data_IF_342764025996
#
_entry.id   IF_342764025996
#
_cell.length_a   1.000
_cell.length_b   1.000
_cell.length_c   1.000
_cell.angle_alpha   90.00
_cell.angle_beta   90.00
_cell.angle_gamma   90.00
#
_symmetry.space_group_name_H-M   'P 1'
#
loop_
_entity.id
_entity.type
_entity.pdbx_description
1 polymer ?
#
# COMPACT_ATOMS: atom_id res chain seq x y z
N UNK A 1 -24.62 -10.19 -10.65
CA UNK A 1 -25.25 -10.59 -11.64
C UNK A 1 -26.14 -10.05 -12.90
N UNK A 2 -25.37 -11.20 -14.24
CA UNK A 2 -26.06 -9.91 -15.17
C UNK A 2 -27.95 -10.18 -15.50
N UNK A 3 -28.31 -9.49 -14.59
CA UNK A 3 -29.63 -9.01 -14.68
C UNK A 3 -30.57 -8.37 -16.22
N UNK A 4 -29.70 -7.83 -17.05
CA UNK A 4 -29.88 -7.57 -18.50
C UNK A 4 -29.94 -8.77 -19.21
N UNK A 5 -29.72 -9.96 -18.93
CA UNK A 5 -29.28 -11.36 -19.99
C UNK A 5 -30.42 -12.65 -19.20
N UNK A 6 -31.08 -12.36 -20.45
CA UNK A 6 -32.21 -14.12 -19.93
C UNK A 6 -31.42 -15.45 -19.45
N UNK A 7 -32.08 -15.94 -18.05
CA UNK A 7 -32.18 -17.13 -17.53
C UNK A 7 -31.14 -18.24 -18.47
N UNK A 8 -31.74 -18.49 -19.58
CA UNK A 8 -31.28 -19.33 -20.66
C UNK A 8 -30.44 -18.72 -21.04
N UNK A 9 -29.55 -17.68 -21.55
CA UNK A 9 -28.59 -17.45 -21.93
C UNK A 9 -27.47 -16.91 -21.11
N UNK A 10 -27.61 -17.01 -19.87
CA UNK A 10 -26.65 -16.85 -18.44
C UNK A 10 -26.22 -18.37 -18.42
N UNK A 11 -27.11 -19.32 -18.41
CA UNK A 11 -27.11 -20.73 -18.58
C UNK A 11 -25.84 -21.15 -19.71
N UNK A 12 -26.31 -20.61 -20.83
CA UNK A 12 -25.48 -21.08 -21.97
C UNK A 12 -24.61 -20.12 -21.90
N UNK A 13 -24.12 -19.17 -21.70
CA UNK A 13 -22.77 -18.70 -21.43
C UNK A 13 -22.12 -19.46 -20.25
N UNK A 14 -22.64 -19.87 -19.20
CA UNK A 14 -21.47 -20.65 -18.13
C UNK A 14 -21.52 -21.92 -18.67
N UNK A 15 -21.90 -22.38 -19.23
CA UNK A 15 -21.28 -23.88 -20.11
C UNK A 15 -20.35 -23.51 -21.46
N UNK A 16 -20.05 -22.52 -22.07
CA UNK A 16 -19.31 -22.37 -23.07
C UNK A 16 -17.93 -21.69 -22.54
N UNK A 17 -18.38 -20.55 -21.56
CA UNK A 17 -17.30 -19.86 -20.99
C UNK A 17 -16.99 -19.70 -19.21
N UNK A 18 -15.54 -19.55 -18.67
CA UNK A 18 -15.25 -19.71 -17.37
C UNK A 18 -14.76 -18.26 -17.38
N UNK A 19 -15.08 -17.14 -15.82
CA UNK A 19 -14.91 -15.93 -15.61
C UNK A 19 -13.27 -16.25 -15.47
N UNK A 20 -12.25 -16.93 -15.79
CA UNK A 20 -11.03 -17.22 -15.64
C UNK A 20 -10.54 -16.48 -14.50
N UNK A 21 -10.53 -17.09 -13.15
CA UNK A 21 -10.39 -16.36 -12.00
C UNK A 21 -9.55 -17.64 -11.44
N UNK A 22 -8.42 -17.48 -10.87
CA UNK A 22 -7.18 -18.21 -10.20
C UNK A 22 -7.51 -18.38 -8.56
N UNK A 23 -7.48 -19.81 -8.12
CA UNK A 23 -8.05 -19.56 -6.64
C UNK A 23 -6.90 -19.61 -6.10
N UNK A 24 -6.39 -19.13 -4.66
CA UNK A 24 -5.07 -19.56 -4.05
C UNK A 24 -4.70 -20.36 -3.71
N UNK A 25 -3.30 -20.81 -3.53
CA UNK A 25 -2.65 -22.43 -3.95
C UNK A 25 -2.73 -22.60 -2.58
N UNK A 26 -1.94 -21.44 -1.40
CA UNK A 26 -2.03 -22.06 -0.09
C UNK A 26 -2.43 -20.54 0.56
N UNK A 27 -2.63 -20.97 1.89
CA UNK A 27 -2.78 -19.62 2.92
C UNK A 27 -2.43 -19.94 4.50
N UNK A 28 -1.81 -18.96 4.72
CA UNK A 28 -1.11 -19.22 6.59
C UNK A 28 -2.23 -18.34 7.04
N UNK A 29 -2.76 -19.00 8.27
CA UNK A 29 -3.34 -18.51 9.06
C UNK A 29 -3.19 -17.93 10.49
N UNK A 30 -3.21 -16.87 10.77
CA UNK A 30 -2.39 -15.97 12.01
C UNK A 30 -3.35 -16.06 13.05
N UNK A 31 -3.20 -15.91 14.52
CA UNK A 31 -4.17 -16.39 15.64
C UNK A 31 -4.84 -15.15 15.63
N UNK A 32 -4.40 -13.96 15.23
CA UNK A 32 -5.65 -12.42 15.53
C UNK A 32 -6.82 -12.99 13.68
N UNK A 33 -6.72 -13.72 13.45
CA UNK A 33 -7.50 -13.85 11.91
C UNK A 33 -7.25 -13.47 10.63
N UNK A 34 -5.82 -12.82 10.90
CA UNK A 34 -4.98 -12.51 9.38
C UNK A 34 -4.82 -13.88 9.00
N UNK A 35 -4.97 -13.71 7.65
CA UNK A 35 -4.53 -15.13 6.51
C UNK A 35 -3.63 -14.59 5.59
N UNK A 36 -2.40 -15.17 5.74
CA UNK A 36 -1.65 -14.66 3.92
C UNK A 36 -2.26 -15.32 3.06
N UNK A 37 -2.62 -15.59 1.69
CA UNK A 37 -2.83 -15.94 0.47
C UNK A 37 -1.26 -16.01 -0.50
N UNK A 38 -1.23 -17.09 -1.19
CA UNK A 38 -0.19 -17.29 -2.15
C UNK A 38 -1.24 -17.28 -3.65
N UNK A 39 -1.39 -16.18 -4.33
CA UNK A 39 -1.88 -16.26 -5.74
C UNK A 39 -1.08 -16.60 -6.86
N UNK A 40 -1.59 -17.37 -7.61
CA UNK A 40 -1.09 -17.36 -9.02
C UNK A 40 -1.08 -16.41 -10.04
N UNK A 41 -0.02 -16.18 -10.69
CA UNK A 41 -0.47 -14.83 -11.88
C UNK A 41 -0.43 -15.47 -13.04
N UNK A 42 -0.89 -14.83 -14.14
CA UNK A 42 -0.79 -14.92 -15.51
C UNK A 42 0.47 -15.47 -16.13
N UNK A 43 1.77 -15.08 -15.82
CA UNK A 43 2.93 -15.10 -15.67
C UNK A 43 3.85 -16.78 -15.32
N UNK A 44 2.68 -17.33 -14.65
CA UNK A 44 3.24 -19.11 -13.82
C UNK A 44 4.25 -17.88 -12.68
N UNK A 45 4.16 -16.69 -11.70
CA UNK A 45 4.68 -16.68 -10.60
C UNK A 45 3.94 -16.48 -9.36
N UNK A 46 3.99 -16.15 -8.51
CA UNK A 46 3.16 -16.48 -7.28
C UNK A 46 3.64 -14.79 -6.74
N UNK A 47 2.29 -14.32 -5.98
CA UNK A 47 2.20 -13.28 -4.78
C UNK A 47 1.59 -13.75 -3.63
N UNK A 48 1.87 -12.86 -2.60
CA UNK A 48 1.45 -13.13 -1.71
C UNK A 48 0.13 -11.62 -1.71
N UNK A 49 -1.09 -11.92 -1.03
CA UNK A 49 -2.27 -11.12 -0.63
C UNK A 49 -2.13 -11.50 0.95
N UNK A 50 -2.72 -10.52 1.81
CA UNK A 50 -2.97 -10.60 3.18
C UNK A 50 -4.14 -10.14 3.32
N UNK A 51 -5.46 -11.16 3.70
CA UNK A 51 -6.67 -10.20 4.59
C UNK A 51 -6.44 -10.40 5.89
N UNK A 52 -6.72 -8.93 6.32
CA UNK A 52 -6.66 -8.19 7.48
C UNK A 52 -7.60 -7.85 8.18
N UNK A 53 -7.97 -8.86 9.23
CA UNK A 53 -9.90 -8.70 9.81
C UNK A 53 -9.47 -7.98 11.25
N UNK A 54 -9.91 -6.37 11.39
CA UNK A 54 -10.22 -5.67 12.52
C UNK A 54 -11.55 -5.18 12.99
N UNK A 55 -12.21 -5.84 14.17
CA UNK A 55 -13.81 -5.33 14.31
C UNK A 55 -14.61 -5.16 12.98
N UNK A 56 -15.06 -4.23 12.47
CA UNK A 56 -16.08 -4.13 11.40
C UNK A 56 -15.53 -3.82 10.38
N UNK A 57 -14.15 -3.83 10.15
CA UNK A 57 -13.09 -3.61 9.25
C UNK A 57 -12.79 -4.93 8.77
N UNK A 58 -12.66 -5.12 7.29
CA UNK A 58 -11.51 -6.11 6.73
C UNK A 58 -11.01 -5.32 5.58
N UNK A 59 -9.63 -5.50 5.71
CA UNK A 59 -8.79 -4.99 4.56
C UNK A 59 -8.24 -6.11 3.73
N UNK A 60 -8.01 -5.54 2.64
CA UNK A 60 -7.16 -6.40 2.38
C UNK A 60 -5.66 -5.76 1.48
N UNK A 61 -4.57 -6.38 1.81
CA UNK A 61 -3.32 -6.22 1.18
C UNK A 61 -3.21 -6.73 -0.32
N UNK A 62 -3.33 -5.86 -1.48
CA UNK A 62 -3.01 -6.69 -2.60
C UNK A 62 -1.81 -6.09 -3.19
N UNK A 63 -0.55 -7.31 -3.53
CA UNK A 63 0.81 -7.18 -4.43
C UNK A 63 0.15 -6.56 -6.04
N UNK A 64 0.82 -5.92 -6.52
CA UNK A 64 1.07 -5.37 -7.46
C UNK A 64 2.34 -5.56 -8.62
N UNK A 65 3.15 -6.10 -8.14
CA UNK A 65 4.15 -6.77 -9.03
C UNK A 65 4.93 -8.15 -7.81
N UNK A 66 5.99 -8.64 -9.51
CA UNK A 66 6.44 -10.19 -8.54
C UNK A 66 7.64 -9.46 -8.44
N UNK A 67 7.64 -9.19 -7.05
CA UNK A 67 9.43 -8.61 -6.51
C UNK A 67 9.05 -7.21 -6.63
N UNK A 68 10.05 -6.66 -6.39
CA UNK A 68 10.70 -4.97 -6.25
C UNK A 68 11.58 -4.51 -6.71
N UNK A 69 11.57 -3.38 -7.70
CA UNK A 69 12.86 -3.01 -7.96
C UNK A 69 13.68 -1.99 -7.16
N UNK A 70 12.45 -1.44 -6.26
CA UNK A 70 13.28 -0.73 -5.59
C UNK A 70 13.88 -0.36 -3.92
N UNK A 71 14.36 -1.91 -4.26
CA UNK A 71 15.40 -2.13 -2.81
C UNK A 71 15.55 -1.79 -1.83
N UNK A 72 14.51 -1.58 -1.12
CA UNK A 72 14.51 -1.01 0.26
C UNK A 72 15.30 -1.85 0.94
N UNK A 73 16.33 -1.43 1.85
CA UNK A 73 17.22 -2.09 3.07
C UNK A 73 16.26 -2.86 3.98
N UNK A 74 15.28 -2.47 4.82
CA UNK A 74 14.18 -3.11 5.47
C UNK A 74 13.49 -4.18 4.74
N UNK A 75 13.08 -4.11 3.38
CA UNK A 75 11.87 -5.12 2.60
C UNK A 75 12.40 -6.02 2.17
N UNK A 76 11.65 -7.17 2.19
CA UNK A 76 12.01 -8.61 2.32
C UNK A 76 11.83 -8.95 0.48
N UNK A 77 10.69 -7.90 0.09
CA UNK A 77 10.05 -8.25 -1.19
C UNK A 77 11.32 -7.20 -2.08
N UNK A 78 12.03 -6.20 -1.39
CA UNK A 78 13.13 -5.90 -2.17
C UNK A 78 14.38 -6.61 -2.44
N UNK A 79 14.16 -7.40 -1.64
CA UNK A 79 15.44 -8.36 -1.53
C UNK A 79 15.35 -9.63 -2.48
N UNK A 80 14.06 -9.90 -3.08
CA UNK A 80 13.61 -10.88 -3.55
C UNK A 80 13.74 -10.87 -5.33
N UNK A 81 14.50 -9.79 -5.70
CA UNK A 81 14.48 -8.39 -6.55
C UNK A 81 13.00 -8.32 -7.23
N UNK A 82 13.35 -8.25 -8.82
CA UNK A 82 11.77 -7.84 -9.77
C UNK A 82 11.15 -8.94 -10.83
N UNK A 83 10.51 -9.56 -10.87
CA UNK A 83 10.83 -10.66 -11.56
C UNK A 83 8.98 -10.06 -12.70
N UNK A 84 8.77 -8.93 -12.50
CA UNK A 84 7.36 -8.56 -13.60
C UNK A 84 6.93 -7.83 -12.90
N UNK A 85 5.55 -7.03 -13.66
CA UNK A 85 4.70 -6.18 -13.23
C UNK A 85 3.21 -7.35 -13.12
N UNK A 86 2.00 -7.18 -12.70
CA UNK A 86 1.43 -7.80 -12.61
C UNK A 86 0.30 -6.99 -13.48
N UNK A 87 -0.62 -7.42 -14.31
CA UNK A 87 -1.81 -6.91 -14.96
C UNK A 87 -2.77 -6.71 -14.01
N UNK A 88 -3.50 -6.15 -14.76
CA UNK A 88 -4.75 -5.60 -14.15
C UNK A 88 -5.53 -6.36 -13.91
N UNK A 89 -5.60 -7.37 -14.50
CA UNK A 89 -6.23 -8.57 -14.10
C UNK A 89 -5.82 -9.84 -12.74
N UNK A 90 -4.51 -9.55 -12.72
CA UNK A 90 -3.73 -10.54 -11.56
C UNK A 90 -3.99 -9.76 -10.47
N UNK A 91 -3.96 -8.44 -10.43
CA UNK A 91 -4.56 -7.83 -9.10
C UNK A 91 -5.71 -8.11 -8.60
N UNK A 92 -6.54 -7.50 -9.51
CA UNK A 92 -8.01 -7.68 -9.45
C UNK A 92 -8.62 -9.14 -8.71
N UNK A 93 -7.73 -10.45 -9.33
CA UNK A 93 -7.90 -11.63 -9.17
C UNK A 93 -7.76 -12.05 -7.85
N UNK A 94 -6.95 -10.85 -6.90
CA UNK A 94 -6.62 -11.29 -5.44
C UNK A 94 -8.03 -10.82 -4.69
N UNK A 95 -8.59 -9.46 -5.45
CA UNK A 95 -9.78 -9.15 -4.84
C UNK A 95 -10.97 -10.13 -5.25
N UNK A 96 -11.04 -10.44 -5.87
CA UNK A 96 -12.34 -11.29 -6.55
C UNK A 96 -12.05 -12.91 -6.14
N UNK A 97 -10.99 -13.66 -6.37
CA UNK A 97 -10.63 -15.04 -5.83
C UNK A 97 -10.45 -15.46 -4.27
N UNK A 98 -10.58 -13.97 -3.93
CA UNK A 98 -10.97 -14.04 -2.29
C UNK A 98 -11.82 -14.32 -1.78
N UNK A 99 -11.86 -16.02 -0.63
CA UNK A 99 -12.67 -16.65 -0.27
C UNK A 99 -13.50 -15.77 1.29
N UNK A 100 -12.75 -14.68 1.92
CA UNK A 100 -13.89 -13.68 2.09
C UNK A 100 -13.89 -12.14 1.72
N UNK A 101 -14.04 -11.97 -0.08
CA UNK A 101 -14.08 -11.31 -0.62
C UNK A 101 -15.35 -10.03 0.14
N UNK A 102 -16.19 -10.62 0.26
CA UNK A 102 -17.80 -10.11 0.69
C UNK A 102 -17.75 -9.54 2.50
N UNK A 103 -16.56 -9.75 2.83
CA UNK A 103 -16.59 -9.01 3.53
C UNK A 103 -15.58 -7.79 3.81
N UNK A 104 -15.05 -7.93 2.82
CA UNK A 104 -14.19 -6.60 2.36
C UNK A 104 -14.32 -5.12 2.36
N UNK A 105 -14.11 -4.40 3.16
CA UNK A 105 -14.21 -3.18 3.72
C UNK A 105 -13.38 -2.23 2.86
N UNK A 106 -12.06 -2.67 2.97
CA UNK A 106 -11.21 -1.89 2.45
C UNK A 106 -9.65 -2.30 1.30
N UNK A 107 -9.03 -1.86 1.01
CA UNK A 107 -7.70 -1.89 -0.40
C UNK A 107 -6.89 -1.40 0.02
N UNK A 108 -5.94 -2.09 0.43
CA UNK A 108 -4.10 -1.34 0.40
C UNK A 108 -3.65 -1.78 -0.66
N UNK A 109 -2.89 -0.92 -1.45
CA UNK A 109 -1.57 -1.31 -2.29
C UNK A 109 -0.05 -1.41 -1.40
N UNK A 110 0.10 -2.28 -0.45
CA UNK A 110 1.57 -1.65 0.30
C UNK A 110 1.79 -3.58 0.35
N UNK A 111 1.07 -4.18 -0.43
CA UNK A 111 1.80 -5.81 -0.65
C UNK A 111 3.30 -5.91 -1.81
N UNK A 112 3.54 -6.87 -2.13
CA UNK A 112 4.20 -6.80 -3.25
C UNK A 112 4.54 -5.96 -4.34
N UNK A 113 5.38 -5.07 -4.44
CA UNK A 113 5.81 -3.99 -5.94
C UNK A 113 5.86 -3.10 -5.29
N UNK A 114 6.46 -1.77 -6.02
CA UNK A 114 6.03 -0.69 -5.81
C UNK A 114 4.52 -0.05 -6.91
N UNK A 115 3.78 0.37 -6.70
CA UNK A 115 2.74 0.95 -7.36
C UNK A 115 2.41 2.07 -8.53
N UNK A 116 3.77 2.66 -8.26
CA UNK A 116 4.07 3.88 -8.75
C UNK A 116 4.78 3.34 -9.93
N UNK A 117 5.72 2.06 -10.02
CA UNK A 117 6.31 1.78 -11.12
C UNK A 117 5.57 0.80 -11.93
N UNK A 118 4.36 0.52 -11.49
CA UNK A 118 3.14 -0.21 -12.17
C UNK A 118 1.68 0.28 -12.44
N UNK A 119 2.09 1.63 -12.63
CA UNK A 119 1.12 3.20 -12.43
C UNK A 119 -0.14 2.77 -13.33
N UNK A 120 0.23 2.04 -14.78
CA UNK A 120 -0.84 1.96 -15.58
C UNK A 120 -2.07 0.86 -15.48
N UNK A 121 -1.80 0.13 -14.85
CA UNK A 121 -2.45 -1.20 -14.58
C UNK A 121 -2.95 -0.97 -12.85
N UNK A 122 -2.16 -0.45 -12.04
CA UNK A 122 -2.70 0.10 -10.85
C UNK A 122 -4.04 1.20 -10.95
N UNK A 123 -3.44 2.36 -11.71
CA UNK A 123 -5.10 3.28 -11.89
C UNK A 123 -5.98 2.52 -13.05
N UNK A 124 -6.10 1.78 -13.97
CA UNK A 124 -6.90 0.45 -14.25
C UNK A 124 -7.60 0.08 -13.43
N UNK A 125 -7.18 -0.74 -12.40
CA UNK A 125 -7.74 -1.28 -10.96
C UNK A 125 -8.44 -0.10 -10.21
N UNK A 126 -7.59 0.60 -9.70
CA UNK A 126 -8.23 1.45 -8.60
C UNK A 126 -9.88 2.60 -9.86
N UNK A 127 -9.61 2.11 -10.93
CA UNK A 127 -10.93 2.91 -12.00
C UNK A 127 -11.93 1.83 -11.92
N UNK A 128 -12.17 0.51 -11.77
CA UNK A 128 -12.83 -0.57 -11.68
C UNK A 128 -13.14 -0.70 -10.41
N UNK A 129 -12.72 -0.48 -9.64
CA UNK A 129 -13.26 -0.73 -8.35
C UNK A 129 -13.70 1.05 -7.84
N UNK A 130 -13.80 1.90 -8.16
CA UNK A 130 -14.80 3.30 -7.91
C UNK A 130 -15.87 3.06 -8.73
N UNK A 131 -15.46 2.34 -10.50
CA UNK A 131 -16.67 3.31 -11.38
C UNK A 131 -17.79 2.30 -10.96
N UNK A 132 -19.01 3.03 -11.20
CA UNK A 132 -20.38 2.50 -11.25
C UNK A 132 -20.19 0.90 -12.27
N UNK A 133 -19.59 0.47 -13.00
CA UNK A 133 -19.89 -0.55 -13.93
C UNK A 133 -19.49 -1.51 -13.33
N UNK A 134 -18.32 -1.08 -11.93
CA UNK A 134 -17.23 -2.18 -11.56
C UNK A 134 -17.70 -2.48 -9.88
N UNK A 135 -16.95 -2.16 -9.11
CA UNK A 135 -17.48 -2.77 -7.72
C UNK A 135 -18.33 -1.24 -7.00
N UNK A 136 -18.37 -0.08 -7.33
CA UNK A 136 -19.13 0.87 -6.98
C UNK A 136 -18.40 1.58 -5.63
N UNK A 137 -17.06 1.03 -5.49
CA UNK A 137 -16.67 1.53 -4.30
C UNK A 137 -16.12 2.98 -3.86
N UNK A 138 -16.37 3.55 -2.73
CA UNK A 138 -15.39 5.01 -2.28
C UNK A 138 -14.36 4.61 -2.64
N UNK A 139 -13.86 5.42 -3.15
CA UNK A 139 -11.85 5.47 -3.44
C UNK A 139 -11.41 6.17 -2.31
N UNK A 140 -12.34 6.67 -0.74
CA UNK A 140 -11.74 6.33 0.63
C UNK A 140 -12.02 4.64 1.15
N UNK A 141 -12.08 3.99 0.60
CA UNK A 141 -11.57 2.68 1.04
C UNK A 141 -10.64 1.84 0.24
N UNK A 142 -9.92 2.63 -0.49
CA UNK A 142 -8.77 2.64 -1.14
C UNK A 142 -7.58 3.29 -0.84
N UNK A 143 -6.59 2.48 -0.33
CA UNK A 143 -5.24 3.07 -0.01
C UNK A 143 -3.71 2.70 -1.47
N UNK A 144 -2.95 3.53 -1.62
CA UNK A 144 -1.90 3.75 -2.54
C UNK A 144 -0.53 3.65 -1.58
N UNK A 145 0.19 3.05 -1.76
CA UNK A 145 1.62 3.23 -0.83
C UNK A 145 2.49 3.95 -2.16
N UNK A 146 3.60 4.52 -1.90
CA UNK A 146 4.45 5.15 -2.49
C UNK A 146 5.47 5.40 -1.57
N UNK A 147 7.11 4.53 -2.34
CA UNK A 147 8.36 5.23 -1.97
C UNK A 147 8.97 6.87 -2.65
N UNK A 148 7.23 6.84 -3.47
CA UNK A 148 7.69 8.60 -4.80
C UNK A 148 8.60 8.03 -5.91
N UNK A 149 7.77 8.37 -6.71
CA UNK A 149 8.28 7.42 -7.98
C UNK A 149 8.15 8.80 -9.01
N UNK A 150 9.09 9.35 -9.51
CA UNK A 150 9.27 10.84 -10.41
C UNK A 150 8.34 10.76 -11.65
N UNK A 151 7.80 11.84 -11.66
CA UNK A 151 6.31 11.84 -12.31
C UNK A 151 5.09 10.99 -12.22
N UNK A 152 6.00 10.11 -12.24
CA UNK A 152 4.32 8.58 -11.67
C UNK A 152 3.52 9.77 -10.75
N UNK A 153 4.20 9.68 -9.19
CA UNK A 153 3.58 9.86 -8.04
C UNK A 153 2.48 11.28 -8.65
N UNK A 154 2.97 11.98 -9.28
CA UNK A 154 2.15 13.50 -9.93
C UNK A 154 1.02 12.61 -10.62
N UNK A 155 1.05 11.97 -11.78
CA UNK A 155 0.02 11.29 -12.63
C UNK A 155 -0.75 10.87 -11.45
N UNK A 156 -0.65 9.70 -10.65
CA UNK A 156 -1.28 9.39 -9.74
C UNK A 156 -2.31 10.10 -9.14
N UNK A 157 -1.39 11.37 -8.46
CA UNK A 157 -2.71 12.50 -7.77
C UNK A 157 -3.54 12.85 -8.74
N UNK A 158 -3.02 13.28 -10.12
CA UNK A 158 -4.41 13.93 -11.22
C UNK A 158 -5.09 13.02 -11.37
N UNK A 159 -5.02 11.67 -11.50
CA UNK A 159 -5.89 10.42 -12.07
C UNK A 159 -6.58 9.88 -11.16
N UNK A 160 -6.12 9.67 -10.04
CA UNK A 160 -6.87 9.03 -8.68
C UNK A 160 -7.98 9.99 -7.72
N UNK A 161 -8.50 9.78 -7.04
CA UNK A 161 -9.05 10.19 -5.92
C UNK A 161 -8.63 9.22 -4.58
N UNK A 162 -8.27 8.00 -4.67
CA UNK A 162 -7.93 7.44 -4.10
C UNK A 162 -6.94 8.08 -2.97
N UNK A 163 -6.78 7.06 -1.79
CA UNK A 163 -6.26 7.90 -0.32
C UNK A 163 -4.38 7.45 -0.90
N UNK A 164 -3.52 8.33 -0.35
CA UNK A 164 -2.36 8.02 -0.89
C UNK A 164 -1.62 7.80 0.49
N UNK A 165 -0.58 7.02 0.20
CA UNK A 165 0.08 6.49 1.41
C UNK A 165 1.70 6.84 1.26
N UNK A 166 2.38 7.37 2.16
CA UNK A 166 4.08 7.84 1.56
C UNK A 166 4.65 6.97 2.43
N UNK A 167 5.60 6.18 1.91
CA UNK A 167 7.06 5.38 2.98
C UNK A 167 7.61 6.53 3.21
N UNK A 168 7.95 7.30 3.96
CA UNK A 168 8.83 8.02 4.72
C UNK A 168 10.18 7.56 5.43
N UNK A 169 9.70 6.92 6.23
CA UNK A 169 10.67 6.34 7.28
C UNK A 169 11.49 6.75 7.91
N UNK A 170 12.21 8.14 6.96
CA UNK A 170 12.90 9.12 8.08
C UNK A 170 12.67 10.81 7.15
N UNK A 171 12.74 11.60 7.74
CA UNK A 171 12.26 12.92 7.61
C UNK A 171 13.70 13.63 6.78
N UNK A 172 15.27 12.87 6.79
CA UNK A 172 16.30 13.07 6.61
C UNK A 172 16.65 12.68 5.45
N UNK A 173 16.95 13.38 4.35
CA UNK A 173 16.94 12.35 3.12
C UNK A 173 18.60 11.55 3.17
N UNK A 174 19.47 11.98 3.35
CA UNK A 174 20.31 11.46 3.63
C UNK A 174 20.55 9.99 4.03
N UNK A 175 19.58 10.01 5.35
CA UNK A 175 19.72 9.02 6.02
C UNK A 175 18.16 8.36 5.05
N UNK A 176 17.57 8.78 4.36
CA UNK A 176 16.37 8.05 3.75
C UNK A 176 17.02 7.11 2.69
N UNK A 177 18.13 8.13 1.94
CA UNK A 177 18.74 7.28 0.66
C UNK A 177 19.45 5.95 1.23
N UNK A 178 20.43 6.00 2.37
CA UNK A 178 20.94 4.86 3.01
C UNK A 178 20.14 3.39 3.10
N UNK A 179 18.53 3.97 3.12
CA UNK A 179 17.48 2.75 3.95
C UNK A 179 17.16 2.42 2.80
N UNK A 180 16.36 2.97 1.74
CA UNK A 180 15.25 3.67 0.52
C UNK A 180 16.47 4.51 -0.85
N UNK A 181 17.13 3.25 -1.69
CA UNK A 181 17.02 4.17 -2.81
C UNK A 181 16.73 4.98 -3.66
N UNK A 182 14.97 4.82 -3.24
CA UNK A 182 14.46 5.36 -4.06
C UNK A 182 14.59 7.32 -4.29
N UNK A 183 15.27 7.44 -2.67
CA UNK A 183 15.24 9.10 -2.70
C UNK A 183 16.34 9.93 -3.63
N UNK A 184 17.27 9.09 -3.80
CA UNK A 184 18.01 9.40 -5.27
C UNK A 184 17.58 9.67 -6.15
N UNK A 185 15.94 9.57 -6.59
CA UNK A 185 15.21 9.93 -7.95
C UNK A 185 14.00 11.10 -7.43
N UNK A 186 13.45 11.18 -6.29
CA UNK A 186 13.00 12.08 -5.76
C UNK A 186 12.55 12.16 -4.57
N UNK A 187 13.36 12.92 -3.47
CA UNK A 187 13.84 13.32 -2.88
C UNK A 187 12.35 13.44 -1.58
N UNK A 188 11.97 12.82 -0.47
CA UNK A 188 11.60 13.06 0.65
C UNK A 188 10.83 14.88 0.81
N UNK A 189 11.79 15.64 0.54
CA UNK A 189 11.43 17.07 0.58
C UNK A 189 10.90 17.41 -0.80
N UNK A 190 11.42 16.72 -2.02
CA UNK A 190 10.35 16.94 -3.20
C UNK A 190 9.40 16.56 -3.53
N UNK A 191 8.89 15.08 -2.57
CA UNK A 191 7.58 14.76 -2.49
C UNK A 191 6.54 15.44 -1.87
N UNK A 192 7.19 16.31 -0.79
CA UNK A 192 6.03 17.12 0.59
C UNK A 192 5.40 18.42 -0.59
N UNK A 193 6.89 18.52 -1.63
CA UNK A 193 6.38 20.26 -1.77
C UNK A 193 5.49 20.07 -3.19
N UNK A 194 5.43 18.54 -3.77
CA UNK A 194 4.12 17.99 -4.67
C UNK A 194 3.06 17.96 -3.79
N UNK A 195 2.88 17.32 -3.30
CA UNK A 195 1.59 17.21 -1.84
C UNK A 195 0.80 18.51 -1.46
N UNK A 196 1.77 19.15 -1.35
CA UNK A 196 1.42 20.83 -0.93
C UNK A 196 0.65 21.41 -1.88
N UNK A 197 0.71 20.57 -3.21
CA UNK A 197 -0.46 21.59 -4.30
C UNK A 197 -1.50 21.10 -4.47
N UNK A 198 -1.87 19.45 -3.67
CA UNK A 198 -3.09 19.23 -3.50
C UNK A 198 -3.95 19.21 -2.03
N UNK A 199 -5.67 19.11 -2.83
CA UNK A 199 -6.05 19.21 -1.36
C UNK A 199 -6.42 17.69 -0.48
N UNK A 200 -5.71 17.60 0.62
CA UNK A 200 -6.32 16.39 1.95
C UNK A 200 -7.43 16.43 2.75
N UNK A 201 -7.93 18.10 2.68
CA UNK A 201 -8.74 18.09 3.26
C UNK A 201 -10.17 17.17 3.77
N UNK A 202 -10.79 16.92 2.58
CA UNK A 202 -11.98 16.85 2.07
C UNK A 202 -12.04 15.13 1.68
N UNK A 203 -11.74 14.90 0.50
CA UNK A 203 -12.01 13.50 -0.34
C UNK A 203 -11.06 12.41 0.01
N UNK A 204 -9.45 13.02 -0.29
CA UNK A 204 -8.73 12.06 -0.39
C UNK A 204 -7.56 12.01 0.96
N UNK A 205 -7.17 11.15 1.58
CA UNK A 205 -6.14 11.34 2.84
C UNK A 205 -4.62 11.05 2.44
N UNK A 206 -3.87 11.76 2.77
CA UNK A 206 -2.77 11.65 2.99
C UNK A 206 -2.08 10.88 4.40
N UNK A 207 -1.50 9.80 4.10
CA UNK A 207 -0.41 9.34 4.92
C UNK A 207 0.72 9.14 4.79
N UNK A 208 1.75 9.09 5.78
CA UNK A 208 3.32 8.97 5.68
C UNK A 208 3.68 7.85 6.69
N UNK A 209 4.06 6.73 6.51
CA UNK A 209 4.69 5.61 6.53
C UNK A 209 5.78 5.44 7.23
N UNK A 210 5.90 4.71 8.37
CA UNK A 210 7.09 5.51 9.50
C UNK A 210 7.35 3.87 10.19
N UNK A 211 7.92 3.30 9.38
CA UNK A 211 8.85 2.59 10.34
C UNK A 211 10.07 2.73 11.25
N UNK A 212 10.01 2.46 12.77
CA UNK A 212 10.48 3.06 13.47
C UNK A 212 11.81 2.01 13.74
N UNK A 213 13.04 2.66 13.59
CA UNK A 213 14.06 1.68 13.75
C UNK A 213 15.30 2.41 14.55
N UNK A 214 15.58 1.33 16.01
CA UNK A 214 16.38 1.96 16.90
C UNK A 214 17.39 2.22 16.49
N UNK A 215 17.92 3.46 17.20
CA UNK A 215 18.94 4.23 16.85
C UNK A 215 18.86 4.66 15.17
N UNK A 216 18.17 4.77 15.02
CA UNK A 216 18.75 5.33 13.66
C UNK A 216 17.16 6.71 13.25
N UNK A 217 16.40 6.66 13.34
CA UNK A 217 15.23 7.38 13.16
C UNK A 217 14.03 7.68 14.14
N UNK A 218 14.60 7.30 15.44
CA UNK A 218 13.79 7.20 16.57
C UNK A 218 14.38 8.53 17.94
N UNK A 219 15.27 9.65 17.33
CA UNK A 219 15.49 10.21 18.12
C UNK A 219 14.46 11.30 17.94
N UNK A 220 14.86 12.27 19.47
CA UNK A 220 13.63 13.78 19.15
C UNK A 220 14.07 14.53 18.22
N UNK A 221 15.39 13.96 17.57
CA UNK A 221 15.60 15.51 16.06
C UNK A 221 14.96 15.17 15.28
N UNK A 222 14.64 13.53 15.03
CA UNK A 222 13.65 13.20 13.62
C UNK A 222 12.25 13.71 13.57
N UNK A 223 12.00 13.95 15.18
CA UNK A 223 10.18 14.06 15.65
C UNK A 223 10.02 16.03 15.14
N UNK A 224 11.02 16.43 15.64
CA UNK A 224 11.10 17.99 14.75
C UNK A 224 11.46 18.11 13.60
N UNK A 225 12.27 17.31 13.01
CA UNK A 225 12.34 17.60 11.36
C UNK A 225 10.95 17.32 10.56
N UNK A 226 10.19 15.79 10.82
CA UNK A 226 9.44 15.62 10.60
C UNK A 226 8.42 16.37 10.84
N UNK A 227 7.94 16.92 12.22
CA UNK A 227 6.90 18.38 12.09
C UNK A 227 7.20 19.28 10.95
N UNK A 228 8.42 19.55 10.90
CA UNK A 228 8.88 20.84 10.35
C UNK A 228 8.82 20.52 8.90
N UNK A 229 8.83 19.18 8.54
CA UNK A 229 9.10 18.70 7.29
C UNK A 229 7.64 18.97 6.34
N UNK A 230 6.21 18.25 6.98
CA UNK A 230 4.88 18.11 7.01
C UNK A 230 4.03 19.83 7.15
N UNK A 231 4.82 20.48 7.95
CA UNK A 231 4.31 22.07 7.85
C UNK A 231 3.67 22.12 7.10
N UNK A 232 1.92 22.59 7.25
CA UNK A 232 0.89 23.23 6.52
C UNK A 232 0.76 22.18 5.59
N UNK A 233 0.90 20.51 5.73
CA UNK A 233 -0.33 19.28 5.09
C UNK A 233 -0.78 18.81 6.10
N UNK A 234 -1.85 18.92 5.37
CA UNK A 234 -3.56 18.17 6.41
C UNK A 234 -2.89 16.57 5.94
N UNK A 235 -2.14 15.77 6.76
CA UNK A 235 -1.45 14.26 6.37
C UNK A 235 -1.77 13.66 7.87
N UNK A 236 -1.64 12.18 8.08
CA UNK A 236 -1.35 11.63 9.21
C UNK A 236 0.24 10.83 9.16
N UNK A 237 0.33 10.60 10.23
CA UNK A 237 2.08 9.23 10.23
C UNK A 237 1.31 8.49 11.00
N UNK A 238 1.58 7.53 10.29
CA UNK A 238 1.47 5.56 10.90
C UNK A 238 2.97 4.90 11.15
N UNK A 239 3.27 5.30 12.66
CA UNK A 239 4.15 4.37 13.03
C UNK A 239 4.26 3.00 12.98
N UNK A 240 5.03 2.24 12.12
CA UNK A 240 5.32 1.05 11.98
C UNK A 240 6.42 0.33 12.96
N UNK A 241 6.64 -1.22 13.73
CA UNK A 241 7.02 -1.63 14.08
C UNK A 241 8.05 -2.57 13.12
N UNK A 242 8.96 -2.36 13.49
CA UNK A 242 10.28 -3.12 12.63
C UNK A 242 10.03 -4.63 13.12
N UNK A 243 9.78 -5.30 12.11
CA UNK A 243 10.16 -6.92 12.27
C UNK A 243 11.33 -7.39 11.65
N UNK A 244 12.18 -7.87 12.35
CA UNK A 244 13.58 -8.23 12.19
C UNK A 244 13.47 -9.15 10.76
N UNK A 245 13.96 -9.25 9.60
CA UNK A 245 14.09 -9.91 8.62
C UNK A 245 15.62 -10.49 8.50
N UNK A 246 15.91 -11.53 7.66
CA UNK A 246 17.32 -12.02 8.00
C UNK A 246 17.97 -11.00 7.28
N UNK A 247 19.52 -11.04 7.24
CA UNK A 247 20.34 -10.44 6.95
C UNK A 247 20.22 -9.08 6.85
N UNK A 248 19.74 -8.13 7.61
CA UNK A 248 18.95 -6.54 7.62
C UNK A 248 20.10 -5.92 9.03
N UNK A 249 20.96 -5.35 8.93
CA UNK A 249 21.52 -4.72 10.38
C UNK A 249 20.96 -3.52 10.75
N UNK A 250 19.09 -3.75 10.78
CA UNK A 250 18.55 -2.94 11.59
C UNK A 250 17.84 -3.47 12.45
N UNK A 251 17.27 -2.68 13.47
CA UNK A 251 16.58 -3.15 14.74
C UNK A 251 15.27 -1.95 15.06
N UNK A 252 13.97 -2.80 15.79
CA UNK A 252 13.29 -1.67 15.81
C UNK A 252 13.18 -0.97 17.18
N UNK A 253 12.65 -0.19 17.10
CA UNK A 253 12.64 0.66 18.16
C UNK A 253 12.00 0.21 19.17
N UNK A 254 11.93 0.62 20.48
CA UNK A 254 11.27 0.01 21.66
C UNK A 254 9.99 0.86 21.81
N UNK A 255 9.46 0.37 22.09
CA UNK A 255 7.87 0.64 22.92
C UNK A 255 7.82 1.98 23.25
N UNK A 256 8.60 2.34 23.77
CA UNK A 256 8.67 3.99 24.90
C UNK A 256 8.72 4.89 23.78
N UNK A 257 9.96 4.61 22.91
CA UNK A 257 10.14 5.62 21.70
C UNK A 257 9.48 5.83 20.73
N UNK A 258 8.46 4.51 20.59
CA UNK A 258 7.06 4.72 19.47
C UNK A 258 6.21 6.06 20.30
N UNK A 259 5.99 5.79 21.64
CA UNK A 259 5.31 6.15 21.88
C UNK A 259 5.15 8.05 22.76
N UNK A 260 6.69 8.20 22.83
CA UNK A 260 7.14 8.98 23.10
C UNK A 260 7.29 10.01 21.74
N UNK A 261 7.42 9.27 20.41
CA UNK A 261 7.47 9.92 19.23
C UNK A 261 5.89 10.16 18.97
N UNK A 262 5.03 9.54 18.90
CA UNK A 262 3.43 9.93 18.94
C UNK A 262 3.08 10.92 19.52
N UNK A 263 3.14 11.12 20.54
CA UNK A 263 2.87 11.93 21.53
C UNK A 263 3.76 13.27 21.04
N UNK A 264 4.82 13.86 21.06
CA UNK A 264 4.93 14.83 20.17
C UNK A 264 4.61 15.02 18.74
N UNK A 265 4.63 14.25 18.20
CA UNK A 265 3.59 14.16 16.86
C UNK A 265 2.68 15.18 16.86
N UNK A 266 1.50 14.11 17.88
CA UNK A 266 0.59 14.94 17.88
C UNK A 266 0.61 15.67 18.65
N UNK A 267 0.91 16.31 19.83
CA UNK A 267 1.11 17.42 19.97
C UNK A 267 1.54 18.72 19.67
N UNK A 268 2.30 18.48 18.47
CA UNK A 268 2.68 19.34 17.22
C UNK A 268 1.51 19.30 15.92
N UNK A 269 0.58 19.08 16.20
CA UNK A 269 -0.98 18.65 15.36
C UNK A 269 -0.71 17.83 14.33
N UNK A 270 0.03 16.62 14.51
CA UNK A 270 -0.04 15.95 13.71
C UNK A 270 -0.20 14.65 14.00
N UNK A 271 -1.51 14.62 13.26
CA UNK A 271 -2.35 13.02 13.73
C UNK A 271 -1.79 11.72 13.79
N UNK A 272 -0.83 11.16 14.73
CA UNK A 272 -0.31 10.14 14.68
C UNK A 272 -0.69 8.60 15.21
N UNK A 273 -0.48 7.62 14.49
CA UNK A 273 -0.84 6.30 15.38
C UNK A 273 0.21 4.99 15.19
N UNK A 274 0.09 4.15 16.15
CA UNK A 274 1.15 3.19 16.19
C UNK A 274 0.55 1.81 15.83
#
# INVERSE_FOLDING_TARGET
EMTNISKANREKLAAEYAVGCKEPIDAQHSKDGTIKYLFPTESGKFVETVYIPDRDRATLCVSCQVGCKMNCLFCQTGKQGFEGNLTAKDILNQIYALPEREKLTNIVFMGQGEPMDNLDNVLKVTQILTADYGYAWSPKRITVSSVGVKGKLKRFLDESDCHVAISMHTPIPEQRASIMPAEKGLSIEEIVQLLKQYDFTHQRRLSFEYIMFGGLNDTPLHARQLVKLVEGLDCRVNLIRFHQIPDVPLHGADEKRMEELRDYLTAHGVFTTI
#
